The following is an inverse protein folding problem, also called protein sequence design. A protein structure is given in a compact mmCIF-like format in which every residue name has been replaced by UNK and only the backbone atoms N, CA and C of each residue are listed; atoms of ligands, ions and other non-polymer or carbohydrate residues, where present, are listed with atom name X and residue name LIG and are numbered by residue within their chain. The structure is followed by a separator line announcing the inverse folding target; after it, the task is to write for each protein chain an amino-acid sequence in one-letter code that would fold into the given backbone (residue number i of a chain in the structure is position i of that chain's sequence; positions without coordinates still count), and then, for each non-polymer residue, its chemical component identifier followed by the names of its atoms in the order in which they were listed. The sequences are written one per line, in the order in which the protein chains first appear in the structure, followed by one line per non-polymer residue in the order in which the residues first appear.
data_IF_697252731308
#
_entry.id   IF_697252731308
#
_cell.length_a   1.000
_cell.length_b   1.000
_cell.length_c   1.000
_cell.angle_alpha   90.00
_cell.angle_beta   90.00
_cell.angle_gamma   90.00
#
_symmetry.space_group_name_H-M   'P 1'
#
loop_
_entity.id
_entity.type
_entity.pdbx_description
1 polymer ?
#
# COMPACT_ATOMS: atom_id res chain seq x y z
N UNK A 1 14.13 17.06 19.93
CA UNK A 1 13.48 18.14 19.47
C UNK A 1 13.29 18.01 18.23
N UNK A 2 11.75 18.08 17.64
CA UNK A 2 11.66 17.48 16.13
C UNK A 2 11.40 18.58 15.45
N UNK A 3 11.76 18.56 14.17
CA UNK A 3 12.03 19.31 12.93
C UNK A 3 10.50 19.22 12.37
N UNK A 4 9.97 20.26 12.67
CA UNK A 4 8.13 20.68 11.82
C UNK A 4 8.80 20.92 10.51
N UNK A 5 7.94 20.51 9.45
CA UNK A 5 8.52 21.53 8.51
C UNK A 5 7.29 21.05 7.38
N UNK A 6 6.88 22.38 6.69
CA UNK A 6 5.20 22.09 6.12
C UNK A 6 5.36 21.77 4.57
N UNK A 7 4.96 20.78 4.04
CA UNK A 7 4.58 20.30 2.89
C UNK A 7 4.35 21.23 1.82
N UNK A 8 4.55 22.09 0.70
CA UNK A 8 3.92 23.31 -0.04
C UNK A 8 3.39 22.86 -1.47
N UNK A 9 4.40 21.66 -2.07
CA UNK A 9 4.19 21.42 -3.18
C UNK A 9 4.79 20.00 -3.74
N UNK A 10 4.47 19.08 -4.27
CA UNK A 10 4.81 17.58 -4.96
C UNK A 10 5.27 17.85 -6.64
N UNK A 11 6.28 17.58 -7.15
CA UNK A 11 6.79 17.42 -8.03
C UNK A 11 7.66 16.26 -8.27
N UNK A 12 7.05 15.54 -8.92
CA UNK A 12 8.34 13.90 -9.08
C UNK A 12 9.05 13.77 -8.12
N UNK A 13 10.04 13.48 -7.64
CA UNK A 13 10.73 12.86 -6.64
C UNK A 13 11.07 13.93 -5.48
N UNK A 14 10.60 14.92 -5.67
CA UNK A 14 10.86 16.15 -4.49
C UNK A 14 9.62 16.65 -3.95
N UNK A 15 9.75 16.80 -2.79
CA UNK A 15 8.90 17.77 -2.05
C UNK A 15 9.65 18.65 -1.66
N UNK A 16 8.56 19.71 -1.91
CA UNK A 16 8.83 21.16 -2.13
C UNK A 16 8.34 21.70 -0.38
N UNK A 17 9.42 22.01 0.51
CA UNK A 17 9.43 22.23 2.25
C UNK A 17 9.33 23.66 2.70
N UNK A 18 8.80 24.24 3.65
CA UNK A 18 9.47 25.23 4.37
C UNK A 18 9.75 24.86 5.96
N UNK A 19 11.12 25.03 6.04
CA UNK A 19 10.87 25.04 7.47
C UNK A 19 11.77 26.78 8.37
N UNK A 20 10.76 27.09 9.07
CA UNK A 20 11.46 28.36 9.57
C UNK A 20 11.80 29.68 8.80
N UNK A 21 10.50 29.41 7.80
CA UNK A 21 10.87 30.35 6.52
C UNK A 21 11.69 30.76 5.71
N UNK A 22 12.39 29.35 5.82
CA UNK A 22 13.09 29.39 4.20
C UNK A 22 12.45 27.97 3.79
N UNK A 23 11.77 28.56 2.39
CA UNK A 23 11.94 27.24 1.27
C UNK A 23 12.82 26.70 0.86
N UNK A 24 12.41 25.30 1.11
CA UNK A 24 13.76 24.33 0.18
C UNK A 24 13.21 22.96 -0.79
N UNK A 25 13.99 22.26 -1.08
CA UNK A 25 13.67 20.74 -1.70
C UNK A 25 14.21 19.22 -0.86
N UNK A 26 13.12 18.77 -0.53
CA UNK A 26 13.78 17.51 0.22
C UNK A 26 13.56 16.29 -0.92
N UNK A 27 13.94 15.28 -0.53
CA UNK A 27 13.86 14.10 -1.48
C UNK A 27 13.32 12.98 -1.12
N UNK A 28 12.24 12.35 -1.57
CA UNK A 28 11.09 11.58 -1.21
C UNK A 28 11.59 11.24 -0.04
N UNK A 29 12.94 10.12 -0.53
CA UNK A 29 12.94 8.88 -0.08
C UNK A 29 13.77 9.36 1.63
N UNK A 30 14.19 10.61 2.18
CA UNK A 30 14.52 11.47 2.92
C UNK A 30 13.28 11.38 4.18
N UNK A 31 12.43 11.42 4.03
CA UNK A 31 11.32 11.66 4.63
C UNK A 31 10.20 9.77 5.07
N UNK A 32 10.27 9.82 6.22
CA UNK A 32 9.43 9.05 6.39
C UNK A 32 7.61 9.76 6.71
N UNK A 33 7.11 9.88 5.63
CA UNK A 33 6.02 10.39 5.38
C UNK A 33 4.73 9.96 4.69
N UNK A 34 3.40 9.39 5.48
CA UNK A 34 2.57 8.66 4.58
C UNK A 34 1.69 9.92 4.72
N UNK A 35 1.48 10.12 2.73
CA UNK A 35 0.77 10.62 2.09
C UNK A 35 -0.09 10.06 1.15
N UNK A 36 -1.49 9.86 1.45
CA UNK A 36 -2.42 9.27 0.84
C UNK A 36 -1.99 9.44 -1.02
N UNK A 37 -1.80 10.47 -1.74
CA UNK A 37 -1.31 10.17 -2.72
C UNK A 37 -0.43 9.57 -3.56
N UNK A 38 0.73 9.09 -2.85
CA UNK A 38 1.65 7.67 -3.17
C UNK A 38 1.07 6.36 -3.18
N UNK A 39 -0.67 6.35 -2.51
CA UNK A 39 -1.04 5.02 -2.40
C UNK A 39 -1.32 4.18 -4.18
N UNK A 40 -0.75 4.57 -5.02
CA UNK A 40 -0.84 4.51 -6.31
C UNK A 40 0.28 3.60 -6.55
N UNK A 41 1.07 2.78 -5.61
CA UNK A 41 2.00 1.45 -5.62
C UNK A 41 1.30 0.81 -5.87
N UNK A 42 1.48 -0.26 -6.64
CA UNK A 42 0.67 -2.09 -6.47
C UNK A 42 1.54 -2.37 -5.36
N UNK A 43 0.51 -2.92 -4.62
CA UNK A 43 0.81 -3.78 -3.66
C UNK A 43 1.10 -5.53 -4.00
N UNK A 44 1.91 -6.16 -4.04
CA UNK A 44 2.21 -7.45 -4.41
C UNK A 44 2.25 -8.20 -2.78
N UNK A 45 1.17 -9.19 -2.90
CA UNK A 45 1.49 -10.33 -1.95
C UNK A 45 1.61 -11.50 -2.31
N UNK A 46 2.07 -11.82 -1.23
CA UNK A 46 3.05 -13.69 -1.84
C UNK A 46 1.83 -14.71 -1.72
N UNK A 47 1.40 -15.73 -2.23
CA UNK A 47 0.52 -16.37 -1.78
C UNK A 47 1.32 -17.82 -1.08
N UNK A 48 1.71 -18.15 0.03
CA UNK A 48 1.89 -19.57 0.48
C UNK A 48 0.72 -20.67 0.35
N UNK A 49 1.12 -21.98 0.60
CA UNK A 49 1.38 -23.17 0.46
C UNK A 49 1.49 -24.16 1.50
N UNK A 50 1.35 -24.62 2.55
CA UNK A 50 1.79 -25.33 3.78
C UNK A 50 1.87 -27.26 3.48
N UNK A 51 2.41 -27.67 3.81
CA UNK A 51 2.48 -29.20 3.68
C UNK A 51 1.31 -30.36 3.65
N UNK A 52 -0.82 -29.19 4.10
CA UNK A 52 -1.35 -29.83 3.83
C UNK A 52 -1.80 -29.55 2.63
N UNK A 53 -1.18 -28.46 2.08
CA UNK A 53 -1.73 -28.31 0.48
C UNK A 53 -2.27 -26.89 0.53
N UNK A 54 -2.77 -26.21 1.60
CA UNK A 54 -3.70 -25.10 1.62
C UNK A 54 -2.95 -23.99 1.58
N UNK A 55 -3.87 -22.85 1.26
CA UNK A 55 -3.11 -21.35 0.70
C UNK A 55 -3.71 -20.35 1.80
N UNK A 56 -2.52 -19.46 1.97
CA UNK A 56 -2.52 -18.68 2.79
C UNK A 56 -1.77 -17.64 2.73
N UNK A 57 -2.15 -16.22 2.65
CA UNK A 57 -1.77 -15.14 2.85
C UNK A 57 -0.98 -14.39 4.36
N UNK A 58 -1.95 -14.59 5.30
CA UNK A 58 -2.07 -14.72 6.17
C UNK A 58 -2.06 -15.87 7.28
N UNK A 59 -3.06 -15.54 8.27
CA UNK A 59 -3.27 -16.33 9.36
C UNK A 59 -4.38 -17.57 8.91
N UNK A 60 -5.06 -17.27 8.11
CA UNK A 60 -6.36 -17.64 7.43
C UNK A 60 -5.77 -18.68 6.32
N UNK A 61 -6.52 -19.88 6.12
CA UNK A 61 -5.81 -21.37 5.27
C UNK A 61 -7.06 -21.74 4.34
N UNK A 62 -7.13 -21.60 3.12
CA UNK A 62 -8.23 -22.12 2.33
C UNK A 62 -7.71 -23.55 1.65
N UNK A 63 -8.40 -24.07 1.11
CA UNK A 63 -8.01 -24.93 0.37
C UNK A 63 -8.18 -25.22 -1.33
N UNK A 64 -8.13 -23.64 -1.72
CA UNK A 64 -7.89 -23.43 -3.10
C UNK A 64 -7.79 -21.88 -3.38
N UNK A 65 -7.51 -21.49 -3.99
CA UNK A 65 -6.96 -19.97 -4.30
C UNK A 65 -8.19 -19.08 -4.72
N UNK A 66 -9.36 -19.97 -5.46
CA UNK A 66 -10.30 -19.12 -5.47
C UNK A 66 -10.89 -18.38 -3.94
N UNK A 67 -11.09 -19.75 -3.22
CA UNK A 67 -11.54 -19.50 -1.32
C UNK A 67 -11.00 -17.96 -0.75
N UNK A 68 -9.47 -17.98 -1.04
CA UNK A 68 -8.57 -17.54 -0.34
C UNK A 68 -9.05 -16.10 -1.57
N UNK A 69 -9.56 -15.82 -2.29
CA UNK A 69 -9.77 -14.69 -3.47
C UNK A 69 -11.14 -14.13 -2.81
N UNK A 70 -12.38 -15.10 -2.77
CA UNK A 70 -13.19 -14.68 -2.45
C UNK A 70 -14.03 -14.54 -0.44
N UNK A 71 -12.08 -14.64 0.14
CA UNK A 71 -12.81 -14.19 1.32
C UNK A 71 -12.13 -12.82 1.75
N UNK A 72 -10.84 -12.73 0.62
CA UNK A 72 -10.62 -11.03 0.43
C UNK A 72 -10.90 -9.76 -0.57
N UNK A 73 -12.49 -10.28 -0.51
CA UNK A 73 -13.40 -9.42 -1.80
C UNK A 73 -13.94 -9.17 -0.45
N UNK A 74 -14.19 -9.92 0.83
CA UNK A 74 -15.36 -8.72 1.72
C UNK A 74 -14.35 -8.82 3.02
N UNK A 75 -13.10 -9.21 3.17
CA UNK A 75 -12.06 -8.90 4.38
C UNK A 75 -10.57 -8.38 3.84
N UNK A 76 -9.82 -7.60 4.68
CA UNK A 76 -9.02 -6.60 4.33
C UNK A 76 -7.87 -7.34 3.99
N UNK A 77 -7.19 -7.41 3.05
CA UNK A 77 -6.22 -8.25 2.68
C UNK A 77 -4.82 -7.28 3.49
N UNK A 78 -5.38 -6.17 3.89
CA UNK A 78 -3.68 -5.42 4.32
C UNK A 78 -4.26 -4.97 6.40
N UNK A 79 -3.29 -5.29 7.01
CA UNK A 79 -3.40 -5.57 8.30
C UNK A 79 -3.09 -3.74 9.19
N UNK A 80 -2.95 -3.09 8.08
CA UNK A 80 -2.82 -1.39 8.83
C UNK A 80 -4.02 -0.60 7.66
N UNK A 81 -4.57 -1.01 6.66
CA UNK A 81 -5.27 -0.48 6.08
C UNK A 81 -6.48 -0.97 5.49
N UNK A 82 -8.10 -0.60 5.00
CA UNK A 82 -8.90 -1.64 4.77
C UNK A 82 -8.86 -1.45 2.90
N UNK A 83 -8.13 -2.91 2.92
CA UNK A 83 -7.76 -2.82 1.27
C UNK A 83 -8.56 -4.09 0.71
N UNK A 84 -9.55 -4.37 0.11
CA UNK A 84 -10.42 -5.34 -0.65
C UNK A 84 -9.81 -5.66 -1.89
N UNK A 85 -9.71 -7.23 -2.27
CA UNK A 85 -9.46 -7.61 -3.60
C UNK A 85 -10.55 -7.04 -4.52
N UNK A 86 -10.03 -6.54 -5.51
CA UNK A 86 -11.22 -6.53 -6.50
C UNK A 86 -11.35 -7.30 -7.91
N UNK A 87 -12.59 -8.10 -8.15
CA UNK A 87 -12.16 -8.46 -9.65
C UNK A 87 -11.91 -7.45 -10.26
N UNK A 88 -10.47 -7.51 -11.27
CA UNK A 88 -10.92 -6.49 -12.99
C UNK A 88 -11.49 -7.78 -13.62
N UNK A 89 -12.89 -7.10 -13.79
CA UNK A 89 -13.38 -8.45 -14.84
C UNK A 89 -12.54 -8.18 -16.28
N UNK A 90 -12.81 -8.88 -17.16
CA UNK A 90 -12.36 -9.15 -18.77
C UNK A 90 -12.75 -7.69 -19.38
N UNK A 91 -11.85 -6.70 -19.52
CA UNK A 91 -11.89 -5.44 -20.35
C UNK A 91 -12.02 -6.20 -21.70
N UNK A 92 -13.17 -6.06 -22.28
CA UNK A 92 -13.53 -6.12 -23.73
C UNK A 92 -13.00 -5.49 -23.95
N UNK A 93 -12.13 -4.87 -25.49
CA UNK A 93 -11.69 -4.02 -25.87
C UNK A 93 -12.43 -3.89 -27.37
#
# INVERSE_FOLDING_TARGET
MGLVAMIVQTSGNWFKAELNGCMGSVAKNFLNIHLPRLEAAVQHFKVMRDSRGQYYLWSERFPSLNQLVEYYQHTSISKQTKVFLQETGPQVL
#
